data_IF_723123477809
#
_entry.id   IF_723123477809
#
_cell.length_a   1.000
_cell.length_b   1.000
_cell.length_c   1.000
_cell.angle_alpha   90.00
_cell.angle_beta   90.00
_cell.angle_gamma   90.00
#
_symmetry.space_group_name_H-M   'P 1'
#
loop_
_entity.id
_entity.type
_entity.pdbx_description
1 polymer ?
#
# COMPACT_ATOMS: atom_id res chain seq x y z
N UNK A 1 -24.44 -3.66 14.58
CA UNK A 1 -23.09 -4.26 14.43
C UNK A 1 -22.35 -4.13 13.67
N UNK A 2 -22.75 -4.93 12.54
CA UNK A 2 -21.80 -4.65 11.06
C UNK A 2 -21.60 -3.17 10.27
N UNK A 3 -22.49 -2.56 10.32
CA UNK A 3 -22.62 -1.34 9.75
C UNK A 3 -21.66 -0.33 10.83
N UNK A 4 -21.53 -0.67 12.56
CA UNK A 4 -20.66 0.34 12.99
C UNK A 4 -19.17 0.43 12.46
N UNK A 5 -19.14 -1.09 12.40
CA UNK A 5 -17.48 -1.46 12.41
C UNK A 5 -17.10 -1.33 10.85
N UNK A 6 -18.32 -0.84 9.50
CA UNK A 6 -17.92 -0.42 8.27
C UNK A 6 -17.00 0.75 8.45
N UNK A 7 -18.04 1.98 9.10
CA UNK A 7 -17.84 3.35 9.18
C UNK A 7 -16.64 3.29 9.92
N UNK A 8 -16.34 2.31 11.12
CA UNK A 8 -15.09 2.93 11.78
C UNK A 8 -13.78 2.77 10.75
N UNK A 9 -13.84 1.73 10.04
CA UNK A 9 -12.69 1.12 9.05
C UNK A 9 -12.58 2.37 8.23
N UNK A 10 -13.99 2.80 7.36
CA UNK A 10 -13.95 3.90 6.60
C UNK A 10 -13.12 5.18 6.58
N UNK A 11 -13.06 5.28 8.46
CA UNK A 11 -12.98 6.81 8.93
C UNK A 11 -11.18 6.20 9.32
N UNK A 12 -11.00 5.13 10.11
CA UNK A 12 -9.38 4.60 9.93
C UNK A 12 -8.74 4.82 8.04
N UNK A 13 -9.16 4.25 7.41
CA UNK A 13 -8.42 4.32 6.15
C UNK A 13 -8.56 5.55 5.87
N UNK A 14 -9.63 6.91 5.88
CA UNK A 14 -9.36 8.30 5.55
C UNK A 14 -8.69 9.24 5.74
N UNK A 15 -8.22 8.73 7.43
CA UNK A 15 -6.97 9.19 8.56
C UNK A 15 -5.74 8.52 8.32
N UNK A 16 -5.94 7.35 7.88
CA UNK A 16 -4.64 7.17 7.48
C UNK A 16 -3.92 7.44 6.01
N UNK A 17 -4.63 7.95 5.49
CA UNK A 17 -4.43 8.87 3.89
C UNK A 17 -4.16 10.07 4.00
N UNK A 18 -4.67 10.59 5.02
CA UNK A 18 -4.07 11.89 5.02
C UNK A 18 -2.35 11.90 5.39
N UNK A 19 -1.39 12.60 4.48
CA UNK A 19 -0.12 13.23 4.46
C UNK A 19 -0.09 13.84 5.95
N UNK A 20 -0.33 13.79 7.41
CA UNK A 20 -0.45 14.54 8.11
C UNK A 20 0.52 13.58 8.98
N UNK A 21 0.67 12.50 8.92
CA UNK A 21 1.93 11.86 9.84
C UNK A 21 3.02 12.36 9.61
N UNK A 22 4.22 12.30 10.17
CA UNK A 22 5.39 12.85 9.76
C UNK A 22 6.87 11.95 9.00
N UNK A 23 5.97 10.29 9.34
CA UNK A 23 6.45 9.54 8.49
C UNK A 23 5.68 8.90 7.34
N UNK A 24 4.26 9.66 7.20
CA UNK A 24 3.44 9.82 5.44
C UNK A 24 4.24 10.42 4.61
N UNK A 25 5.53 11.22 4.95
CA UNK A 25 6.37 12.00 4.29
C UNK A 25 7.02 11.36 3.30
N UNK A 26 7.38 10.17 3.47
CA UNK A 26 8.66 9.50 2.97
C UNK A 26 8.08 8.44 2.09
N UNK A 27 6.99 8.20 1.91
CA UNK A 27 6.26 7.19 1.13
C UNK A 27 6.52 7.80 -0.21
N UNK A 28 7.24 9.29 -0.78
CA UNK A 28 7.47 9.59 -1.98
C UNK A 28 8.43 8.81 -2.74
N UNK A 29 8.19 7.85 -3.89
CA UNK A 29 8.15 7.20 -4.63
C UNK A 29 10.09 6.83 -4.61
N UNK A 30 10.11 6.50 -3.48
CA UNK A 30 11.46 6.32 -3.23
C UNK A 30 12.14 5.21 -2.47
N UNK A 31 11.12 4.67 -1.36
CA UNK A 31 11.37 3.01 -0.54
C UNK A 31 10.06 2.19 -1.22
N UNK A 32 9.32 3.11 -1.89
CA UNK A 32 7.80 2.25 -2.64
C UNK A 32 8.62 1.80 -4.50
N UNK A 33 10.07 2.42 -4.64
CA UNK A 33 9.97 2.01 -5.90
C UNK A 33 10.97 0.58 -5.72
N UNK A 34 11.92 0.47 -4.82
CA UNK A 34 12.40 -1.16 -4.64
C UNK A 34 10.99 -1.91 -4.46
N UNK A 35 10.08 -1.86 -3.42
CA UNK A 35 9.15 -3.19 -3.42
C UNK A 35 8.39 -2.95 -4.83
N UNK A 36 7.75 -1.81 -5.43
CA UNK A 36 7.25 -1.76 -6.44
C UNK A 36 8.33 -2.76 -7.93
N UNK A 37 9.29 -2.59 -7.93
CA UNK A 37 10.58 -2.93 -8.65
C UNK A 37 10.61 -4.54 -8.50
N UNK A 38 10.28 -4.96 -7.35
CA UNK A 38 10.66 -6.26 -6.83
C UNK A 38 9.37 -6.82 -6.98
N UNK A 39 8.09 -6.24 -6.72
CA UNK A 39 6.32 -6.96 -7.19
C UNK A 39 6.44 -7.35 -8.79
N UNK A 40 7.41 -6.18 -9.37
CA UNK A 40 7.07 -6.27 -10.81
C UNK A 40 7.77 -7.31 -11.65
N UNK A 41 9.20 -7.56 -10.59
CA UNK A 41 10.00 -8.54 -11.18
C UNK A 41 9.66 -9.89 -10.96
N UNK A 42 8.78 -10.03 -9.57
CA UNK A 42 8.25 -11.39 -9.28
C UNK A 42 6.95 -11.34 -10.59
N UNK A 43 6.15 -10.92 -10.47
CA UNK A 43 5.01 -11.13 -11.81
C UNK A 43 5.53 -11.35 -13.22
N UNK A 44 7.00 -11.03 -13.67
CA UNK A 44 7.77 -10.95 -14.65
C UNK A 44 7.93 -12.69 -14.78
N UNK A 45 8.50 -13.12 -13.11
CA UNK A 45 8.93 -14.38 -13.32
C UNK A 45 7.87 -15.46 -13.32
N UNK A 46 6.94 -15.14 -12.63
CA UNK A 46 6.16 -16.15 -12.56
C UNK A 46 5.03 -16.25 -14.04
N UNK A 47 5.23 -15.45 -14.64
CA UNK A 47 4.17 -15.22 -15.97
C UNK A 47 4.88 -15.89 -17.07
N UNK A 48 6.63 -16.04 -16.95
CA UNK A 48 7.75 -16.54 -18.05
C UNK A 48 8.12 -17.70 -17.08
N UNK A 49 7.32 -18.23 -16.60
CA UNK A 49 7.18 -19.89 -15.98
C UNK A 49 8.98 -19.88 -15.22
N UNK A 50 9.76 -18.88 -14.56
CA UNK A 50 10.79 -19.37 -14.27
C UNK A 50 10.42 -19.02 -12.65
N UNK A 51 9.70 -18.71 -12.04
CA UNK A 51 9.57 -18.56 -10.62
C UNK A 51 9.60 -19.99 -10.28
#
# INVERSE_FOLDING_TARGET
MVSTLVIVLLILFAVGAVPAWPYSREWGYYPSGLLGLLLVIMIVLALTGRL
#
